data_IF_636294869641
#
_entry.id   IF_636294869641
#
_cell.length_a   1.000
_cell.length_b   1.000
_cell.length_c   1.000
_cell.angle_alpha   90.00
_cell.angle_beta   90.00
_cell.angle_gamma   90.00
#
_symmetry.space_group_name_H-M   'P 1'
#
loop_
_entity.id
_entity.type
_entity.pdbx_description
1 polymer ?
#
# COMPACT_ATOMS: atom_id res chain seq x y z
N UNK A 1 11.01 9.34 25.74
CA UNK A 1 11.19 10.14 24.56
C UNK A 1 9.67 9.83 23.21
N UNK A 2 9.10 10.37 23.53
CA UNK A 2 7.90 10.91 22.33
C UNK A 2 7.90 10.64 21.28
N UNK A 3 7.50 9.47 20.56
CA UNK A 3 7.84 9.13 19.15
C UNK A 3 7.03 10.14 18.44
N UNK A 4 7.94 10.41 17.37
CA UNK A 4 7.56 11.59 16.63
C UNK A 4 6.08 11.03 15.61
N UNK A 5 4.50 11.30 15.35
CA UNK A 5 4.12 11.02 14.95
C UNK A 5 3.83 11.06 13.53
N UNK A 6 4.15 10.41 12.64
CA UNK A 6 4.42 10.26 11.26
C UNK A 6 2.58 10.14 10.19
N UNK A 7 2.46 11.02 9.53
CA UNK A 7 1.17 10.72 8.91
C UNK A 7 1.34 10.45 7.41
N UNK A 8 0.74 9.38 7.12
CA UNK A 8 0.18 8.90 5.52
C UNK A 8 -1.11 8.79 4.98
N UNK A 9 -1.07 9.18 4.13
CA UNK A 9 -2.64 9.26 3.60
C UNK A 9 -2.10 8.44 2.15
N UNK A 10 -3.00 7.89 2.21
CA UNK A 10 -3.28 6.83 0.77
C UNK A 10 -3.98 5.59 1.35
N UNK A 11 -3.40 4.30 0.47
CA UNK A 11 -4.24 3.15 0.32
C UNK A 11 -3.25 2.00 0.43
N UNK A 12 -3.71 1.02 1.12
CA UNK A 12 -2.94 -0.54 1.27
C UNK A 12 -3.65 -1.51 0.15
N UNK A 13 -3.17 -2.01 -0.53
CA UNK A 13 -3.64 -3.48 -1.24
C UNK A 13 -3.07 -4.34 -0.66
N UNK A 14 -3.97 -5.31 -0.65
CA UNK A 14 -3.45 -6.72 -0.44
C UNK A 14 -3.93 -7.63 -1.49
N UNK A 15 -3.01 -8.45 -1.59
CA UNK A 15 -3.68 -9.76 -2.85
C UNK A 15 -2.86 -11.14 -2.80
N UNK A 16 -3.21 -12.10 -2.69
CA UNK A 16 -2.95 -13.72 -2.31
C UNK A 16 -3.73 -14.28 -3.58
N UNK A 17 -2.68 -14.68 -4.75
CA UNK A 17 -2.66 -15.97 -5.81
C UNK A 17 -2.99 -17.27 -5.47
N UNK A 18 -3.23 -18.21 -6.15
CA UNK A 18 -3.45 -19.30 -6.04
C UNK A 18 -1.84 -19.80 -6.44
N UNK A 19 -0.75 -19.37 -6.35
CA UNK A 19 0.45 -19.91 -6.65
C UNK A 19 0.55 -19.56 -6.03
N UNK A 20 0.73 -19.07 -4.43
CA UNK A 20 1.08 -18.95 -3.20
C UNK A 20 1.92 -17.92 -3.37
N UNK A 21 2.18 -16.90 -4.45
CA UNK A 21 2.53 -15.40 -4.31
C UNK A 21 1.29 -14.30 -3.62
N UNK A 22 2.19 -13.57 -2.69
CA UNK A 22 0.91 -12.66 -2.22
C UNK A 22 2.08 -10.84 -2.17
N UNK A 23 1.18 -10.06 -2.14
CA UNK A 23 1.94 -8.89 -2.47
C UNK A 23 0.73 -8.00 -1.43
N UNK A 24 1.58 -7.26 -0.86
CA UNK A 24 1.05 -5.68 -0.42
C UNK A 24 1.61 -4.64 -0.84
N UNK A 25 0.43 -3.84 -1.48
CA UNK A 25 1.18 -2.72 -2.04
C UNK A 25 0.55 -1.64 -1.57
N UNK A 26 1.52 -0.90 -0.99
CA UNK A 26 1.42 0.63 -0.44
C UNK A 26 1.57 1.81 -1.10
N UNK A 27 0.32 2.59 -1.29
CA UNK A 27 0.38 4.10 -2.59
C UNK A 27 0.28 4.95 -0.98
N UNK A 28 0.80 5.57 -1.42
CA UNK A 28 0.67 7.14 -0.31
C UNK A 28 1.55 8.89 -1.13
N UNK A 29 0.17 8.90 -2.31
CA UNK A 29 0.03 10.28 -2.55
C UNK A 29 0.41 11.33 -1.45
N UNK A 30 0.25 11.43 -0.41
CA UNK A 30 0.52 12.29 0.87
C UNK A 30 1.60 11.67 1.84
N UNK A 31 2.87 11.86 2.30
CA UNK A 31 4.06 11.63 3.13
C UNK A 31 4.48 12.26 3.67
N UNK A 32 5.11 12.12 4.22
CA UNK A 32 6.32 13.11 5.34
C UNK A 32 7.59 13.00 4.18
N UNK A 33 7.19 11.79 3.25
CA UNK A 33 8.44 11.72 2.42
C UNK A 33 8.12 11.98 0.88
N UNK A 34 7.23 13.01 0.55
CA UNK A 34 6.19 13.06 -0.45
C UNK A 34 5.57 12.18 -1.00
N UNK A 35 4.95 11.87 -2.43
CA UNK A 35 4.41 10.88 -2.80
C UNK A 35 5.19 9.95 -3.21
N UNK A 36 4.71 8.53 -2.76
CA UNK A 36 5.24 7.39 -3.32
C UNK A 36 4.82 5.89 -3.41
N UNK A 37 5.39 5.15 -3.76
CA UNK A 37 4.60 4.16 -3.05
C UNK A 37 5.52 2.42 -3.14
N UNK A 38 5.05 1.66 -2.39
CA UNK A 38 6.05 0.50 -2.39
C UNK A 38 5.67 -0.88 -2.57
N UNK A 39 5.97 -2.05 -3.00
CA UNK A 39 5.66 -3.49 -2.95
C UNK A 39 6.12 -4.18 -2.04
N UNK A 40 5.49 -4.98 -1.30
CA UNK A 40 5.85 -5.87 -0.33
C UNK A 40 5.50 -7.47 -1.46
N UNK A 41 6.69 -8.53 -1.90
CA UNK A 41 5.68 -9.71 -2.95
C UNK A 41 6.80 -10.71 -1.79
N UNK A 42 6.51 -11.18 -1.35
CA UNK A 42 6.19 -12.71 -0.72
C UNK A 42 6.36 -13.89 -1.60
N UNK A 43 7.21 -14.50 -1.98
CA UNK A 43 7.06 -15.68 -2.56
C UNK A 43 6.64 -17.26 -2.43
N UNK A 44 5.87 -18.05 -3.32
CA UNK A 44 5.64 -19.44 -2.60
C UNK A 44 6.04 -20.13 -1.61
N UNK A 45 7.93 -19.72 -1.79
CA UNK A 45 8.62 -20.29 -0.90
C UNK A 45 8.90 -19.57 0.48
N UNK A 46 8.29 -18.67 0.70
CA UNK A 46 8.10 -17.69 1.60
C UNK A 46 9.04 -16.49 1.89
N UNK A 47 10.36 -16.44 0.69
CA UNK A 47 11.02 -14.94 0.56
C UNK A 47 9.80 -14.30 0.29
N UNK A 48 10.26 -12.82 1.18
CA UNK A 48 9.50 -11.50 1.47
C UNK A 48 10.54 -10.65 1.08
N UNK A 49 10.54 -9.81 -0.29
CA UNK A 49 11.43 -9.00 -1.33
C UNK A 49 10.43 -7.59 -1.00
N UNK A 50 10.72 -6.46 -0.67
CA UNK A 50 10.94 -5.35 -0.55
C UNK A 50 10.84 -4.58 -2.02
N UNK A 51 9.86 -4.22 -2.77
CA UNK A 51 10.29 -3.32 -4.03
C UNK A 51 10.05 -1.91 -3.84
N UNK A 52 11.32 -1.08 -3.49
CA UNK A 52 10.84 0.89 -3.15
C UNK A 52 11.41 1.77 -3.98
N UNK A 53 11.48 2.96 -4.10
CA UNK A 53 11.70 3.70 -5.11
C UNK A 53 12.79 4.54 -4.86
N UNK A 54 12.88 4.26 -3.30
CA UNK A 54 14.63 4.95 -3.01
C UNK A 54 15.05 4.22 -1.98
N UNK A 55 16.23 3.72 -2.18
CA UNK A 55 17.04 3.92 -0.38
C UNK A 55 16.14 4.16 0.77
N UNK A 56 15.87 5.30 0.55
CA UNK A 56 15.70 6.38 2.10
C UNK A 56 13.83 5.52 2.17
N UNK A 57 13.10 5.18 1.50
CA UNK A 57 12.00 4.86 1.69
C UNK A 57 11.79 3.37 1.89
N UNK A 58 12.96 2.86 1.48
CA UNK A 58 13.61 1.39 1.85
C UNK A 58 13.53 0.45 2.92
N UNK A 59 14.36 1.69 3.96
CA UNK A 59 15.40 1.93 5.22
C UNK A 59 14.23 2.32 5.73
N UNK A 60 13.40 3.40 5.57
CA UNK A 60 12.25 3.57 6.73
C UNK A 60 11.10 2.52 7.16
N UNK A 61 10.76 1.53 5.54
CA UNK A 61 9.74 0.60 5.67
C UNK A 61 10.72 -0.33 6.23
N UNK A 62 11.67 -0.95 5.73
CA UNK A 62 12.46 -2.17 6.93
C UNK A 62 12.31 -2.00 8.13
N UNK A 63 12.56 -0.72 8.54
CA UNK A 63 12.65 0.05 10.27
C UNK A 63 11.19 -1.04 11.21
N UNK A 64 10.74 -0.82 10.48
CA UNK A 64 9.49 -1.83 10.68
C UNK A 64 9.01 -3.06 10.58
N UNK A 65 9.22 -3.35 9.46
CA UNK A 65 8.96 -5.20 8.64
C UNK A 65 10.44 -5.03 8.25
N UNK A 66 10.51 -6.61 8.67
CA UNK A 66 11.64 -7.91 8.06
C UNK A 66 11.07 -8.42 6.60
N UNK A 67 12.47 -7.85 6.07
CA UNK A 67 12.44 -8.66 4.14
C UNK A 67 13.83 -9.53 4.30
N UNK A 68 13.58 -10.23 3.21
CA UNK A 68 14.71 -11.06 3.15
C UNK A 68 15.24 -10.35 1.98
N UNK A 69 14.72 -9.73 1.26
CA UNK A 69 15.78 -9.10 -0.05
C UNK A 69 14.92 -7.82 0.05
N UNK A 70 15.87 -6.66 -0.28
CA UNK A 70 15.09 -5.04 -0.83
C UNK A 70 15.67 -5.22 -2.11
N UNK A 71 15.03 -4.73 -2.78
CA UNK A 71 15.41 -4.14 -4.32
C UNK A 71 14.48 -2.99 -4.31
N UNK A 72 15.70 -1.26 -4.72
CA UNK A 72 15.31 -0.40 -5.05
C UNK A 72 15.19 0.00 -6.65
N UNK A 73 14.28 0.09 -7.21
CA UNK A 73 13.87 0.12 -8.56
C UNK A 73 12.41 1.31 -8.77
N UNK A 74 12.18 1.82 -9.52
CA UNK A 74 11.01 2.92 -9.77
C UNK A 74 9.93 1.82 -9.70
N UNK A 75 9.44 2.55 -8.51
CA UNK A 75 7.62 2.16 -8.23
C UNK A 75 6.68 2.83 -8.65
N UNK A 76 5.66 2.76 -9.67
CA UNK A 76 4.48 3.63 -10.13
C UNK A 76 3.04 2.63 -10.00
N UNK A 77 2.31 3.92 -9.13
CA UNK A 77 1.30 2.98 -9.28
C UNK A 77 -0.26 4.13 -10.07
N UNK A 78 -0.82 3.38 -10.31
CA UNK A 78 -1.70 4.31 -11.30
C UNK A 78 -3.28 3.68 -10.47
N UNK A 79 -3.77 4.56 -10.08
CA UNK A 79 -5.67 4.00 -9.25
C UNK A 79 -6.35 4.98 -10.52
N UNK A 80 -7.26 3.79 -11.08
CA UNK A 80 -8.57 4.62 -11.95
C UNK A 80 -9.73 4.53 -11.05
N UNK A 81 -10.20 5.38 -10.29
CA UNK A 81 -11.46 5.39 -9.88
C UNK A 81 -12.38 5.93 -10.09
N UNK A 82 -13.34 5.42 -11.07
CA UNK A 82 -14.78 5.75 -11.32
C UNK A 82 -15.10 5.16 -10.49
N UNK A 83 -16.68 5.86 -9.76
CA UNK A 83 -17.39 5.59 -8.36
C UNK A 83 -17.88 3.77 -8.53
N UNK A 84 -17.02 3.22 -7.46
CA UNK A 84 -17.70 1.67 -7.56
C UNK A 84 -16.18 0.52 -7.69
N UNK A 85 -15.88 0.62 -8.92
CA UNK A 85 -15.11 -0.56 -9.66
C UNK A 85 -13.59 0.33 -9.57
N UNK A 86 -12.44 0.31 -8.76
CA UNK A 86 -11.21 0.79 -8.67
C UNK A 86 -10.48 0.10 -9.73
N UNK A 87 -9.69 0.46 -10.99
CA UNK A 87 -8.40 -0.71 -11.33
C UNK A 87 -7.44 0.18 -10.85
N UNK A 88 -6.46 -0.84 -10.87
CA UNK A 88 -4.74 -0.49 -9.85
C UNK A 88 -3.96 -0.99 -11.30
N UNK A 89 -3.22 -0.16 -11.83
CA UNK A 89 -1.93 -0.90 -12.12
C UNK A 89 -0.32 -0.68 -11.16
N UNK A 90 0.30 -1.27 -11.13
CA UNK A 90 1.25 -1.59 -10.26
C UNK A 90 2.10 -2.06 -11.49
N UNK A 91 3.45 -0.97 -11.05
CA UNK A 91 4.72 -1.36 -12.37
C UNK A 91 5.95 -1.19 -10.82
N UNK A 92 6.42 -2.25 -11.04
CA UNK A 92 7.69 -2.07 -10.03
C UNK A 92 8.97 -3.06 -10.20
N UNK A 93 9.84 -2.25 -10.94
CA UNK A 93 10.99 -3.21 -11.47
C UNK A 93 10.32 -4.51 -12.50
N UNK A 94 10.43 -6.09 -12.39
CA UNK A 94 9.70 -7.05 -13.19
C UNK A 94 8.64 -6.92 -12.57
N UNK A 95 7.90 -6.94 -11.79
CA UNK A 95 6.47 -6.68 -11.17
C UNK A 95 5.68 -6.11 -12.03
N UNK A 96 4.61 -6.44 -12.44
CA UNK A 96 3.60 -6.06 -13.45
C UNK A 96 2.00 -6.70 -12.94
N UNK A 97 1.46 -5.34 -11.90
CA UNK A 97 0.17 -6.14 -11.19
C UNK A 97 -1.01 -5.33 -11.77
N UNK A 98 -2.23 -5.99 -11.95
CA UNK A 98 -3.39 -5.44 -12.20
C UNK A 98 -4.12 -5.92 -11.66
N UNK A 99 -5.02 -5.12 -10.87
CA UNK A 99 -5.91 -5.34 -9.93
C UNK A 99 -7.33 -4.53 -10.02
N UNK A 100 -8.69 -5.28 -9.81
CA UNK A 100 -9.92 -4.88 -9.71
C UNK A 100 -10.38 -4.53 -7.93
N UNK A 101 -10.37 -3.93 -7.45
CA UNK A 101 -11.39 -3.79 -6.34
C UNK A 101 -12.51 -3.99 -6.59
N UNK A 102 -13.72 -4.74 -5.78
CA UNK A 102 -14.96 -4.71 -5.93
C UNK A 102 -15.61 -3.67 -5.46
N UNK A 103 -17.35 -3.40 -5.44
CA UNK A 103 -18.16 -2.27 -4.89
C UNK A 103 -17.80 -2.32 -3.82
N UNK A 104 -17.77 -1.45 -2.90
CA UNK A 104 -18.15 -1.01 -1.31
C UNK A 104 -19.47 -1.84 -1.21
N UNK A 105 -19.46 -2.49 -0.02
CA UNK A 105 -20.38 -3.07 0.38
C UNK A 105 -21.63 -1.92 0.90
N UNK A 106 -23.15 -2.53 1.16
CA UNK A 106 -23.63 -1.40 2.17
C UNK A 106 -23.16 -0.90 3.22
N UNK A 107 -22.53 -1.75 4.30
CA UNK A 107 -21.86 -1.09 5.34
C UNK A 107 -21.05 -0.08 4.80
N UNK A 108 -20.02 -0.72 4.15
CA UNK A 108 -18.72 0.56 3.39
C UNK A 108 -19.20 1.57 3.08
N UNK A 109 -20.49 1.51 2.74
CA UNK A 109 -21.09 2.79 2.16
C UNK A 109 -21.46 4.01 3.24
N UNK A 110 -22.23 3.01 3.93
CA UNK A 110 -22.54 3.66 5.44
C UNK A 110 -21.16 4.65 6.36
N UNK A 111 -20.40 3.14 6.12
CA UNK A 111 -18.93 4.13 6.85
C UNK A 111 -17.96 5.32 6.23
N UNK A 112 -18.36 5.23 4.95
CA UNK A 112 -18.07 6.35 3.75
C UNK A 112 -18.33 7.89 4.15
N UNK A 113 -19.85 7.83 5.09
CA UNK A 113 -20.20 8.48 5.09
C UNK A 113 -19.96 9.48 6.63
N UNK A 114 -19.31 9.25 7.57
CA UNK A 114 -18.80 9.33 8.55
C UNK A 114 -17.24 10.78 7.90
N UNK A 115 -17.47 11.59 8.70
CA UNK A 115 -16.34 12.93 8.17
C UNK A 115 -15.13 12.52 8.09
N UNK A 116 -14.26 12.85 7.62
CA UNK A 116 -12.94 12.38 7.47
C UNK A 116 -11.49 12.83 8.46
N UNK A 117 -12.43 14.19 9.24
CA UNK A 117 -11.87 14.18 10.20
C UNK A 117 -12.64 13.06 11.58
N UNK A 118 -13.88 12.57 11.98
CA UNK A 118 -13.41 11.93 13.07
C UNK A 118 -12.94 10.42 12.23
N UNK A 119 -13.22 9.92 10.72
CA UNK A 119 -12.38 8.86 10.95
C UNK A 119 -11.34 8.87 10.78
N UNK A 120 -10.15 9.69 10.97
CA UNK A 120 -8.49 9.54 11.41
C UNK A 120 -8.43 10.05 12.46
N UNK A 121 -9.30 10.16 13.50
CA UNK A 121 -9.46 10.77 14.90
C UNK A 121 -8.70 9.40 15.63
N UNK A 122 -7.69 9.34 16.62
CA UNK A 122 -7.67 8.09 17.56
C UNK A 122 -8.57 7.99 18.30
N UNK A 123 -9.52 9.01 18.55
CA UNK A 123 -10.65 8.73 19.56
C UNK A 123 -11.64 8.33 18.54
N UNK A 124 -11.52 7.82 17.55
CA UNK A 124 -13.16 6.89 17.29
C UNK A 124 -12.28 5.65 16.27
N UNK A 125 -11.13 5.15 16.85
CA UNK A 125 -10.52 3.80 16.39
C UNK A 125 -10.43 3.27 17.70
#
# INVERSE_FOLDING_TARGET
MTGERLRFDGWIAGVGTSSGTRLVVGHWPRSPFGSFSDVMVEHPDGERVLLAPSRRIADFVAATYRFDRIEVVPVSVTAVAPAGDSAWLVEAGPLRLRLRTGRRSALGLLLSAVPAAFARSPVWA
#
